data_IF_025009098606
#
_entry.id   IF_025009098606
#
_cell.length_a   1.000
_cell.length_b   1.000
_cell.length_c   1.000
_cell.angle_alpha   90.00
_cell.angle_beta   90.00
_cell.angle_gamma   90.00
#
_symmetry.space_group_name_H-M   'P 1'
#
loop_
_entity.id
_entity.type
_entity.pdbx_description
1 polymer ?
#
# COMPACT_ATOMS: atom_id res chain seq x y z
N UNK A 1 -32.39 37.96 -2.57
CA UNK A 1 -31.40 37.65 -2.34
C UNK A 1 -31.01 36.28 -1.63
N UNK A 2 -30.82 35.76 -1.77
CA UNK A 2 -30.68 33.96 -0.86
C UNK A 2 -29.53 34.47 0.10
N UNK A 3 -29.55 34.55 1.47
CA UNK A 3 -28.52 34.99 2.28
C UNK A 3 -27.27 34.46 2.00
N UNK A 4 -25.95 34.97 1.75
CA UNK A 4 -24.57 34.44 1.20
C UNK A 4 -24.36 33.51 2.62
N UNK A 5 -24.77 34.03 3.77
CA UNK A 5 -24.12 33.15 5.03
C UNK A 5 -24.88 31.79 5.19
N UNK A 6 -26.15 31.75 4.15
CA UNK A 6 -27.01 30.55 3.91
C UNK A 6 -26.10 29.56 3.52
N UNK A 7 -25.86 30.19 2.40
CA UNK A 7 -24.91 29.07 1.29
C UNK A 7 -23.39 28.54 1.89
N UNK A 8 -22.94 29.50 2.80
CA UNK A 8 -21.67 29.05 3.03
C UNK A 8 -21.69 28.19 4.74
N UNK A 9 -22.82 28.63 5.05
CA UNK A 9 -22.92 27.04 6.35
C UNK A 9 -22.98 25.83 5.52
N UNK A 10 -23.88 25.77 4.31
CA UNK A 10 -24.47 24.68 3.25
C UNK A 10 -23.28 23.82 3.23
N UNK A 11 -21.93 24.88 2.05
CA UNK A 11 -20.76 24.15 2.02
C UNK A 11 -19.89 24.02 2.70
N UNK A 12 -20.05 24.43 4.08
CA UNK A 12 -19.38 23.73 5.16
C UNK A 12 -19.34 22.78 5.48
N UNK A 13 -20.65 22.43 5.47
CA UNK A 13 -21.59 21.41 6.07
C UNK A 13 -21.66 20.28 4.89
N UNK A 14 -21.49 20.57 3.65
CA UNK A 14 -21.27 19.46 2.67
C UNK A 14 -19.79 18.70 2.57
N UNK A 15 -18.77 20.34 2.75
CA UNK A 15 -17.19 19.90 2.61
C UNK A 15 -16.99 18.84 4.18
N UNK A 16 -17.48 18.91 4.88
CA UNK A 16 -17.61 17.94 6.18
C UNK A 16 -17.97 16.09 6.12
N UNK A 17 -19.22 16.54 5.29
CA UNK A 17 -19.64 15.12 4.70
C UNK A 17 -18.75 14.11 3.73
N UNK A 18 -18.56 15.10 2.96
CA UNK A 18 -17.76 14.72 2.18
C UNK A 18 -16.02 14.51 2.36
N UNK A 19 -15.64 14.67 3.65
CA UNK A 19 -14.83 14.74 4.10
C UNK A 19 -14.84 13.12 5.31
N UNK A 20 -16.08 13.08 6.01
CA UNK A 20 -16.23 11.84 6.09
C UNK A 20 -16.65 10.56 5.48
N UNK A 21 -17.69 10.95 4.60
CA UNK A 21 -17.66 9.65 3.40
C UNK A 21 -16.58 9.38 2.85
N UNK A 22 -15.23 10.04 2.65
CA UNK A 22 -14.18 9.53 1.84
C UNK A 22 -13.70 9.00 2.76
N UNK A 23 -13.28 9.17 4.33
CA UNK A 23 -12.86 8.13 5.44
C UNK A 23 -13.77 7.30 5.30
N UNK A 24 -14.72 7.07 5.22
CA UNK A 24 -15.90 5.68 5.76
C UNK A 24 -15.48 5.04 4.09
N UNK A 25 -15.41 5.43 2.99
CA UNK A 25 -15.25 4.71 1.78
C UNK A 25 -13.56 3.53 1.82
N UNK A 26 -12.91 4.58 1.98
CA UNK A 26 -11.39 4.02 2.39
C UNK A 26 -11.67 2.99 3.27
N UNK A 27 -11.82 2.80 4.48
CA UNK A 27 -12.26 1.95 5.48
C UNK A 27 -13.47 0.32 4.77
N UNK A 28 -14.23 0.81 3.96
CA UNK A 28 -15.37 -0.27 3.61
C UNK A 28 -14.86 -1.06 2.21
N UNK A 29 -13.57 0.05 1.44
CA UNK A 29 -13.27 -0.51 0.13
C UNK A 29 -12.14 -1.72 0.78
N UNK A 30 -11.18 -1.31 1.95
CA UNK A 30 -10.17 -2.05 2.62
C UNK A 30 -11.07 -3.54 3.62
N UNK A 31 -11.86 -3.40 3.89
CA UNK A 31 -13.32 -4.17 4.73
C UNK A 31 -13.56 -4.89 3.06
N UNK A 32 -14.10 -4.82 2.12
CA UNK A 32 -14.35 -5.41 0.96
C UNK A 32 -13.48 -6.17 0.51
N UNK A 33 -12.12 -5.86 0.09
CA UNK A 33 -11.08 -6.24 -0.69
C UNK A 33 -10.73 -7.53 0.46
N UNK A 34 -10.43 -7.10 1.60
CA UNK A 34 -9.87 -8.43 2.65
C UNK A 34 -10.77 -9.05 2.71
N UNK A 35 -12.03 -9.26 2.40
CA UNK A 35 -13.13 -10.30 2.61
C UNK A 35 -13.24 -11.04 1.19
N UNK A 36 -12.75 -10.68 0.41
CA UNK A 36 -12.94 -11.42 -0.83
C UNK A 36 -11.71 -12.10 -1.02
N UNK A 37 -11.00 -11.96 -0.16
CA UNK A 37 -9.53 -12.60 -0.37
C UNK A 37 -10.05 -14.08 1.11
N UNK A 38 -9.78 -14.95 -0.13
CA UNK A 38 -9.63 -16.50 0.83
C UNK A 38 -8.68 -16.45 2.13
N UNK A 39 -9.09 -16.70 3.12
CA UNK A 39 -8.04 -16.89 4.40
C UNK A 39 -6.85 -18.39 3.76
N UNK A 40 -5.77 -18.15 3.11
CA UNK A 40 -4.72 -18.91 2.99
C UNK A 40 -3.55 -19.39 4.09
N UNK A 41 -3.20 -20.58 4.57
CA UNK A 41 -2.63 -20.79 5.97
C UNK A 41 -1.08 -20.60 5.47
N UNK A 42 -0.60 -19.99 4.37
CA UNK A 42 0.59 -19.45 4.09
C UNK A 42 1.06 -18.13 4.19
N UNK A 43 -0.65 -17.33 4.82
CA UNK A 43 -0.36 -15.74 4.82
C UNK A 43 0.31 -14.92 5.56
N UNK A 44 0.53 -15.93 7.31
CA UNK A 44 1.16 -15.76 8.24
C UNK A 44 2.78 -16.17 8.15
N UNK A 45 2.99 -16.82 6.90
CA UNK A 45 4.07 -17.04 6.98
C UNK A 45 5.39 -16.58 6.65
N UNK A 46 6.50 -16.50 7.36
CA UNK A 46 7.56 -15.53 6.57
C UNK A 46 8.11 -16.30 5.28
N UNK A 47 8.47 -15.54 3.97
CA UNK A 47 8.62 -15.75 2.64
C UNK A 47 10.33 -15.36 2.28
N UNK A 48 10.86 -16.25 1.71
CA UNK A 48 12.46 -15.95 1.24
C UNK A 48 12.38 -15.45 -0.18
N UNK A 49 12.81 -14.24 -0.61
CA UNK A 49 12.90 -13.65 -1.93
C UNK A 49 13.95 -14.17 -2.22
N UNK A 50 14.23 -14.78 -3.65
CA UNK A 50 15.59 -14.46 -4.22
C UNK A 50 15.56 -13.74 -5.62
N UNK A 51 16.46 -13.03 -5.67
CA UNK A 51 16.27 -12.09 -7.04
C UNK A 51 17.49 -12.43 -7.86
N UNK A 52 17.01 -13.33 -8.85
CA UNK A 52 18.16 -13.48 -9.55
C UNK A 52 18.27 -12.88 -11.08
N UNK A 53 19.27 -12.42 -11.71
CA UNK A 53 19.63 -11.89 -12.74
C UNK A 53 18.97 -12.78 -14.82
N UNK A 54 18.20 -12.23 -15.00
CA UNK A 54 17.81 -12.57 -16.38
C UNK A 54 18.32 -12.62 -17.32
N UNK A 55 18.29 -12.77 -18.25
CA UNK A 55 18.80 -12.40 -19.75
C UNK A 55 19.10 -10.81 -19.92
N UNK A 56 20.21 -10.17 -20.49
CA UNK A 56 20.80 -8.46 -20.49
C UNK A 56 21.97 -8.74 -19.82
N UNK A 57 22.71 -9.47 -19.67
CA UNK A 57 24.64 -9.69 -19.02
C UNK A 57 24.40 -8.22 -17.51
N UNK A 58 25.08 -7.89 -17.54
CA UNK A 58 25.76 -6.64 -16.80
C UNK A 58 24.11 -5.56 -16.23
N UNK A 59 23.68 -5.10 -17.20
CA UNK A 59 22.56 -4.81 -17.15
C UNK A 59 21.52 -5.55 -16.31
N UNK A 60 21.11 -6.39 -16.13
CA UNK A 60 19.97 -7.58 -15.53
C UNK A 60 20.68 -7.69 -14.21
N UNK A 61 22.14 -7.58 -14.19
CA UNK A 61 22.46 -7.26 -12.70
C UNK A 61 22.71 -6.41 -11.95
N UNK A 62 23.39 -5.32 -12.41
CA UNK A 62 22.54 -4.35 -12.11
C UNK A 62 21.05 -3.74 -11.28
N UNK A 63 20.22 -4.44 -12.61
CA UNK A 63 19.00 -4.37 -11.99
C UNK A 63 18.65 -4.79 -10.92
N UNK A 64 19.11 -6.06 -10.86
CA UNK A 64 18.50 -7.37 -9.42
C UNK A 64 19.25 -6.80 -8.54
N UNK A 65 20.23 -5.94 -8.30
CA UNK A 65 20.99 -5.28 -7.40
C UNK A 65 20.15 -3.86 -6.74
N UNK A 66 18.95 -3.44 -7.97
CA UNK A 66 18.17 -2.67 -7.38
C UNK A 66 16.98 -3.00 -6.64
N UNK A 67 16.47 -3.66 -7.43
CA UNK A 67 15.33 -4.82 -6.72
C UNK A 67 15.58 -5.50 -5.32
N UNK A 68 16.48 -5.64 -5.53
CA UNK A 68 16.94 -6.44 -3.60
C UNK A 68 16.93 -4.84 -2.64
N UNK A 69 17.74 -3.94 -3.42
CA UNK A 69 17.74 -2.90 -2.63
C UNK A 69 16.23 -2.08 -2.17
N UNK A 70 15.89 -2.18 -3.46
CA UNK A 70 13.91 -1.79 -3.14
C UNK A 70 13.27 -2.69 -2.32
N UNK A 71 13.33 -3.80 -1.57
CA UNK A 71 12.83 -4.67 -1.41
C UNK A 71 13.08 -4.66 -0.01
N UNK A 72 14.51 -4.92 0.46
CA UNK A 72 15.18 -4.28 1.41
C UNK A 72 14.43 -3.22 2.46
N UNK A 73 14.51 -2.18 1.35
CA UNK A 73 14.39 -0.82 2.19
C UNK A 73 11.97 -0.66 2.67
N UNK A 74 11.93 -1.67 1.29
CA UNK A 74 10.33 -1.85 1.64
C UNK A 74 10.32 -2.86 2.81
N UNK A 75 10.75 -4.02 2.93
CA UNK A 75 10.29 -4.64 4.14
C UNK A 75 10.91 -3.97 5.39
N UNK A 76 12.10 -3.04 5.53
CA UNK A 76 12.16 -2.36 6.75
C UNK A 76 11.23 -1.29 7.26
N UNK A 77 9.96 -1.01 6.81
CA UNK A 77 8.96 -0.14 6.89
C UNK A 77 8.28 -1.03 7.63
N UNK A 78 8.30 -2.63 8.06
CA UNK A 78 7.45 -3.12 8.58
C UNK A 78 8.32 -3.99 9.68
N UNK A 79 7.94 -4.17 11.49
CA UNK A 79 8.70 -5.02 12.07
C UNK A 79 8.02 -6.03 12.03
N UNK A 80 8.83 -7.54 12.72
CA UNK A 80 10.12 -7.77 12.42
C UNK A 80 10.79 -8.38 11.05
N UNK A 81 11.11 -7.86 9.89
CA UNK A 81 11.53 -8.63 8.81
C UNK A 81 13.14 -8.58 8.52
N UNK A 82 13.32 -9.85 8.64
CA UNK A 82 14.93 -10.21 8.71
C UNK A 82 15.42 -10.41 7.16
N UNK A 83 15.82 -9.07 6.11
CA UNK A 83 15.71 -9.62 5.04
C UNK A 83 17.52 -10.04 4.96
N UNK A 84 18.23 -11.41 4.71
CA UNK A 84 19.51 -11.51 4.54
C UNK A 84 19.82 -11.16 2.98
N UNK A 85 20.62 -11.10 2.84
CA UNK A 85 21.18 -11.65 1.41
C UNK A 85 21.34 -12.84 1.43
N UNK A 86 20.92 -13.57 0.49
CA UNK A 86 21.70 -14.98 0.03
C UNK A 86 22.61 -14.56 -0.67
N UNK A 87 23.62 -15.17 -1.34
CA UNK A 87 24.82 -15.73 -2.17
C UNK A 87 24.84 -15.14 -3.49
#
# INVERSE_FOLDING_TARGET
MIDDELDKELQDSAQYEVSELSRRLATVERDLLLSLLPEEPADERNVILEVRAGAGGTEASFFAGELFRMYRQYAGTFPPCFCQRVS
#
